data_IF_689737470355
#
_entry.id   IF_689737470355
#
_cell.length_a   1.000
_cell.length_b   1.000
_cell.length_c   1.000
_cell.angle_alpha   90.00
_cell.angle_beta   90.00
_cell.angle_gamma   90.00
#
_symmetry.space_group_name_H-M   'P 1'
#
loop_
_entity.id
_entity.type
_entity.pdbx_description
1 polymer ?
#
# COMPACT_ATOMS: atom_id res chain seq x y z
N UNK A 1 17.24 16.47 -15.76
CA UNK A 1 17.72 15.61 -16.63
C UNK A 1 18.03 16.51 -18.35
N UNK A 2 19.10 16.20 -18.85
CA UNK A 2 19.56 16.75 -20.01
C UNK A 2 19.31 15.56 -20.96
N UNK A 3 17.98 15.77 -22.14
CA UNK A 3 18.28 15.02 -23.32
C UNK A 3 18.67 15.34 -24.38
N UNK A 4 19.13 15.16 -25.44
CA UNK A 4 19.69 15.52 -26.84
C UNK A 4 18.57 14.67 -27.96
N UNK A 5 17.68 15.02 -28.29
CA UNK A 5 16.68 14.87 -29.23
C UNK A 5 17.29 14.70 -30.50
N UNK A 6 17.11 13.57 -31.43
CA UNK A 6 17.46 13.26 -32.69
C UNK A 6 16.86 12.37 -33.10
N UNK A 7 15.07 12.54 -33.42
CA UNK A 7 14.24 12.60 -33.70
C UNK A 7 14.11 13.75 -34.90
N UNK A 8 13.11 12.83 -36.46
CA UNK A 8 13.02 12.90 -37.59
C UNK A 8 12.26 14.17 -37.40
N UNK A 9 11.34 14.83 -36.37
CA UNK A 9 10.35 15.51 -36.58
C UNK A 9 11.01 17.01 -35.84
N UNK A 10 11.10 18.02 -36.68
CA UNK A 10 11.62 19.25 -35.93
C UNK A 10 11.33 20.13 -34.74
N UNK A 11 11.76 18.56 -33.49
CA UNK A 11 11.90 18.50 -32.41
C UNK A 11 13.05 19.67 -32.00
N UNK A 12 12.68 20.27 -30.57
CA UNK A 12 13.77 20.74 -30.02
C UNK A 12 15.38 20.10 -29.93
N UNK A 13 16.54 21.00 -29.79
CA UNK A 13 17.72 20.92 -30.02
C UNK A 13 18.36 20.47 -28.75
N UNK A 14 17.27 19.72 -27.92
CA UNK A 14 17.84 19.53 -26.78
C UNK A 14 16.55 20.42 -25.02
N UNK A 15 16.38 19.47 -24.25
CA UNK A 15 15.76 19.75 -23.30
C UNK A 15 16.63 19.67 -21.67
N UNK A 16 16.35 20.33 -21.10
CA UNK A 16 16.20 20.57 -19.63
C UNK A 16 15.28 20.85 -18.98
N UNK A 17 15.30 19.86 -18.28
CA UNK A 17 14.58 19.95 -16.76
C UNK A 17 15.17 20.28 -15.64
N UNK A 18 14.80 21.03 -14.49
CA UNK A 18 15.11 21.59 -13.78
C UNK A 18 13.91 21.49 -12.83
N UNK A 19 14.13 20.55 -11.56
CA UNK A 19 13.08 20.15 -10.52
C UNK A 19 13.96 20.66 -9.60
N UNK A 20 13.78 21.66 -8.67
CA UNK A 20 14.34 21.97 -7.32
C UNK A 20 12.93 21.66 -6.15
N UNK A 21 13.04 20.81 -5.03
CA UNK A 21 12.17 20.86 -4.35
C UNK A 21 12.88 21.04 -3.07
N UNK A 22 12.44 21.73 -1.78
CA UNK A 22 13.16 22.04 -0.97
C UNK A 22 11.72 21.76 0.51
N UNK A 23 12.73 20.73 1.75
CA UNK A 23 11.51 20.69 2.61
C UNK A 23 12.14 20.64 3.96
N UNK A 24 11.62 21.23 4.51
CA UNK A 24 11.94 21.16 6.28
C UNK A 24 11.03 21.10 6.76
N UNK A 25 11.40 19.96 8.10
CA UNK A 25 10.44 19.35 9.27
C UNK A 25 10.77 19.77 10.55
N UNK A 26 9.84 20.25 11.27
CA UNK A 26 9.94 20.70 12.52
C UNK A 26 9.76 19.17 13.56
N UNK A 27 10.10 19.05 14.35
CA UNK A 27 9.47 17.74 15.10
C UNK A 27 10.39 18.19 16.85
N UNK A 28 9.00 18.20 17.49
CA UNK A 28 9.45 18.37 18.82
C UNK A 28 8.64 17.29 19.83
N UNK A 29 9.63 16.44 20.59
CA UNK A 29 8.84 15.53 21.48
C UNK A 29 9.05 15.36 22.91
N UNK A 30 8.25 15.90 24.29
CA UNK A 30 8.18 16.08 25.63
C UNK A 30 7.62 14.81 25.78
N UNK A 31 8.83 13.99 27.09
CA UNK A 31 8.49 12.85 26.96
C UNK A 31 8.53 12.43 28.69
N UNK A 32 7.76 12.46 29.53
CA UNK A 32 7.88 12.32 31.25
C UNK A 32 7.61 10.68 31.14
N UNK A 33 8.92 10.32 31.98
CA UNK A 33 8.89 9.16 32.15
C UNK A 33 8.67 8.66 33.71
N UNK A 34 8.31 7.85 34.18
CA UNK A 34 8.25 7.12 35.67
C UNK A 34 8.61 5.71 35.51
N UNK A 35 9.32 5.23 36.84
CA UNK A 35 9.66 3.49 36.66
C UNK A 35 9.21 3.56 38.47
N UNK A 36 8.55 2.69 38.82
CA UNK A 36 8.50 2.46 40.27
C UNK A 36 8.70 0.61 40.62
N UNK A 37 9.21 0.16 41.72
CA UNK A 37 9.28 -1.53 41.57
C UNK A 37 8.98 -0.99 43.34
N UNK A 38 8.26 -2.13 43.82
CA UNK A 38 7.95 -2.46 45.25
C UNK A 38 7.57 -4.12 45.23
N UNK A 39 8.70 -4.43 45.95
CA UNK A 39 8.23 -5.52 45.85
C UNK A 39 8.66 -7.15 44.57
N UNK A 40 7.84 -7.91 44.05
CA UNK A 40 7.66 -8.17 43.03
C UNK A 40 6.60 -7.42 41.90
N UNK A 41 6.22 -6.13 42.02
CA UNK A 41 5.98 -5.35 41.33
C UNK A 41 6.69 -4.13 40.34
N UNK A 42 6.48 -4.37 39.66
CA UNK A 42 7.11 -3.24 38.54
C UNK A 42 6.04 -2.33 37.60
N UNK A 43 6.11 -1.25 37.88
CA UNK A 43 5.47 -0.80 37.27
C UNK A 43 5.95 0.63 36.64
N UNK A 44 6.27 1.07 35.21
CA UNK A 44 7.14 1.91 34.14
C UNK A 44 5.56 2.51 33.55
N UNK A 45 5.65 3.90 33.05
CA UNK A 45 4.10 4.77 32.38
C UNK A 45 5.56 5.78 32.14
N UNK A 46 4.19 6.43 30.98
CA UNK A 46 4.80 7.75 30.10
C UNK A 46 3.67 8.39 29.79
N UNK A 47 3.87 9.72 29.81
CA UNK A 47 2.61 10.64 28.85
C UNK A 47 3.61 11.55 27.98
N UNK A 48 3.16 12.04 26.99
CA UNK A 48 4.19 12.69 26.26
C UNK A 48 3.25 13.45 25.46
N UNK A 49 3.77 14.64 25.22
CA UNK A 49 3.30 15.41 23.68
C UNK A 49 4.36 14.98 22.36
N UNK A 50 3.97 15.57 20.94
CA UNK A 50 4.50 15.59 20.49
C UNK A 50 3.79 16.76 19.28
N UNK A 51 4.41 17.30 18.67
CA UNK A 51 4.31 18.73 17.34
C UNK A 51 5.39 18.22 16.26
N UNK A 52 4.52 17.80 15.47
CA UNK A 52 5.01 18.08 13.52
C UNK A 52 4.91 18.92 12.66
N UNK A 53 5.53 19.40 12.11
CA UNK A 53 5.19 20.37 11.11
C UNK A 53 6.49 19.98 9.92
N UNK A 54 5.63 20.00 8.70
CA UNK A 54 6.16 19.92 7.17
C UNK A 54 6.03 20.72 6.73
N UNK A 55 6.98 21.47 5.85
CA UNK A 55 6.59 22.08 4.68
C UNK A 55 7.47 22.07 3.69
N UNK A 56 6.83 21.93 2.13
CA UNK A 56 7.99 21.34 1.26
C UNK A 56 6.97 22.80 -0.18
N UNK A 57 8.34 22.81 -0.69
CA UNK A 57 8.15 23.62 -1.60
C UNK A 57 9.20 23.42 -2.93
N UNK A 58 8.45 23.21 -4.05
CA UNK A 58 8.40 22.31 -5.23
C UNK A 58 8.60 23.53 -6.67
N UNK A 59 8.93 23.69 -7.59
CA UNK A 59 9.51 24.76 -8.50
C UNK A 59 9.74 23.65 -10.34
N UNK A 60 9.03 23.25 -11.19
CA UNK A 60 9.53 23.09 -11.93
C UNK A 60 9.85 23.85 -13.38
N UNK A 61 11.04 24.15 -14.03
CA UNK A 61 10.93 24.29 -15.04
C UNK A 61 11.48 23.69 -16.12
N UNK A 62 10.89 23.74 -17.34
CA UNK A 62 11.21 22.99 -18.86
C UNK A 62 11.52 23.96 -19.96
N UNK A 63 12.91 23.93 -20.41
CA UNK A 63 13.81 24.56 -21.26
C UNK A 63 13.99 24.32 -22.54
N UNK A 64 13.73 24.36 -23.57
CA UNK A 64 14.21 23.87 -24.88
C UNK A 64 14.90 25.01 -25.78
N UNK A 65 15.28 24.37 -26.97
CA UNK A 65 16.55 24.83 -27.94
C UNK A 65 17.68 25.00 -27.14
N UNK A 66 18.68 24.26 -26.70
CA UNK A 66 19.91 24.63 -26.27
C UNK A 66 20.87 25.22 -27.29
N UNK A 67 20.89 26.71 -26.73
CA UNK A 67 22.28 27.42 -27.46
C UNK A 67 23.81 27.37 -27.93
N UNK A 68 24.04 26.52 -26.78
CA UNK A 68 25.15 26.39 -25.95
C UNK A 68 25.47 24.85 -26.07
N UNK A 69 25.71 24.60 -27.22
CA UNK A 69 26.24 22.23 -26.66
C UNK A 69 26.73 22.65 -25.73
N UNK A 70 26.30 21.38 -24.93
CA UNK A 70 27.22 21.15 -23.41
C UNK A 70 26.65 21.76 -22.00
N UNK A 71 26.08 22.79 -22.35
CA UNK A 71 25.54 23.93 -21.06
C UNK A 71 24.36 23.35 -20.50
N UNK A 72 24.25 23.52 -19.64
CA UNK A 72 23.34 22.90 -18.24
C UNK A 72 23.00 23.68 -17.37
N UNK A 73 22.87 24.87 -17.84
CA UNK A 73 21.94 26.02 -16.92
C UNK A 73 20.98 26.73 -17.98
N UNK A 74 19.92 27.14 -17.34
CA UNK A 74 18.55 27.60 -17.83
C UNK A 74 19.20 29.00 -18.56
N UNK A 75 20.05 29.31 -18.48
CA UNK A 75 20.77 30.60 -19.69
C UNK A 75 21.05 29.77 -20.87
N UNK A 76 21.45 28.22 -21.14
CA UNK A 76 22.00 28.08 -22.26
C UNK A 76 20.70 27.69 -22.97
N UNK A 77 19.58 28.06 -22.43
CA UNK A 77 18.33 27.56 -23.34
C UNK A 77 17.51 28.74 -23.81
N UNK A 78 17.04 28.87 -25.67
CA UNK A 78 16.44 30.03 -25.77
C UNK A 78 15.06 30.18 -25.55
N UNK A 79 14.50 28.89 -25.30
CA UNK A 79 12.82 28.83 -25.31
C UNK A 79 12.65 28.26 -24.17
N UNK A 80 11.55 28.86 -23.56
CA UNK A 80 10.57 27.97 -22.57
C UNK A 80 9.34 27.48 -23.01
N UNK A 81 9.00 26.09 -22.77
CA UNK A 81 8.32 25.42 -23.51
C UNK A 81 8.34 25.02 -25.05
N UNK A 82 8.15 23.83 -25.83
CA UNK A 82 7.98 23.47 -27.10
C UNK A 82 7.15 24.24 -28.33
N UNK A 83 7.99 23.74 -29.43
CA UNK A 83 7.34 25.02 -30.41
C UNK A 83 5.49 24.49 -30.86
N UNK A 84 5.19 23.01 -30.25
CA UNK A 84 3.72 23.04 -30.12
C UNK A 84 2.61 23.53 -28.96
N UNK A 85 3.68 23.91 -27.71
CA UNK A 85 3.09 24.14 -26.81
C UNK A 85 3.93 25.37 -26.36
N UNK A 86 4.27 26.80 -26.64
CA UNK A 86 4.45 27.85 -26.27
C UNK A 86 4.31 28.30 -24.28
N UNK A 87 3.52 27.32 -24.01
CA UNK A 87 2.93 28.00 -22.71
C UNK A 87 3.31 26.82 -21.52
N UNK A 88 4.34 26.32 -21.60
CA UNK A 88 4.70 25.42 -20.37
C UNK A 88 5.23 26.96 -19.49
N UNK A 89 4.92 26.99 -18.47
CA UNK A 89 4.66 27.95 -17.87
C UNK A 89 5.32 27.46 -16.61
N UNK A 90 6.43 27.83 -15.82
CA UNK A 90 6.74 27.37 -14.89
C UNK A 90 5.50 27.28 -13.62
N UNK A 91 5.94 25.88 -13.18
CA UNK A 91 5.14 25.63 -12.22
C UNK A 91 5.56 25.61 -10.88
N UNK A 92 4.83 25.14 -9.79
CA UNK A 92 5.34 25.00 -8.41
C UNK A 92 4.11 24.78 -7.92
N UNK A 93 4.68 24.04 -6.44
CA UNK A 93 3.80 23.93 -5.10
C UNK A 93 4.01 23.98 -4.35
N UNK A 94 3.60 24.25 -3.05
CA UNK A 94 3.83 24.65 -1.62
C UNK A 94 2.60 24.29 -0.88
N UNK A 95 3.66 23.10 0.29
CA UNK A 95 2.56 22.02 0.67
C UNK A 95 3.16 22.16 1.86
N UNK A 96 1.76 22.35 2.79
CA UNK A 96 1.70 22.34 4.22
C UNK A 96 1.07 21.24 5.23
N UNK A 97 1.59 20.79 6.05
CA UNK A 97 1.31 19.47 6.93
C UNK A 97 1.74 19.24 8.18
N UNK A 98 1.03 19.73 8.98
CA UNK A 98 1.14 19.52 10.63
C UNK A 98 0.14 18.33 11.53
N UNK A 99 0.84 17.89 12.14
CA UNK A 99 -0.09 17.03 13.23
C UNK A 99 0.21 17.26 14.60
N UNK A 100 -0.66 17.20 15.69
CA UNK A 100 -0.38 17.15 17.25
C UNK A 100 -1.26 16.17 17.82
N UNK A 101 0.37 15.82 18.65
CA UNK A 101 -0.60 13.85 19.63
C UNK A 101 0.15 14.36 20.83
N UNK A 102 -0.73 13.54 21.73
CA UNK A 102 -0.85 13.46 23.23
C UNK A 102 -1.16 11.89 23.43
N UNK A 103 0.10 11.75 24.17
CA UNK A 103 -0.36 10.01 24.56
C UNK A 103 0.06 9.64 26.22
N UNK A 104 -0.31 8.55 26.29
CA UNK A 104 0.31 7.67 27.33
C UNK A 104 0.61 6.41 27.41
N UNK A 105 1.56 6.11 27.94
CA UNK A 105 1.21 4.16 27.94
C UNK A 105 1.94 3.99 29.82
N UNK A 106 1.26 2.93 30.22
CA UNK A 106 1.38 2.31 31.35
C UNK A 106 1.75 0.78 31.18
N UNK A 107 2.77 0.26 31.83
CA UNK A 107 3.41 -0.96 31.75
C UNK A 107 3.41 -1.19 33.33
N UNK A 108 2.87 -3.28 33.00
CA UNK A 108 2.68 -3.73 34.66
C UNK A 108 3.20 -5.08 34.48
N UNK A 109 4.40 -5.54 35.37
CA UNK A 109 4.92 -6.32 35.57
C UNK A 109 4.73 -6.91 37.03
N UNK A 110 4.34 -8.44 37.45
CA UNK A 110 4.20 -9.25 38.47
C UNK A 110 4.71 -10.40 38.40
N UNK A 111 6.02 -10.30 39.29
CA UNK A 111 6.32 -11.60 39.72
C UNK A 111 7.27 -11.66 38.11
N UNK A 112 7.20 -10.67 37.35
CA UNK A 112 8.02 -11.71 35.71
C UNK A 112 7.57 -12.63 35.17
N UNK A 113 5.97 -12.90 35.44
CA UNK A 113 4.87 -13.77 35.62
C UNK A 113 3.78 -13.47 34.88
N UNK A 114 3.23 -12.48 35.16
CA UNK A 114 2.18 -11.49 34.67
C UNK A 114 1.94 -10.40 33.97
N UNK A 115 2.37 -10.03 32.63
CA UNK A 115 2.55 -8.61 32.18
C UNK A 115 1.77 -7.82 31.41
N UNK A 116 1.06 -6.83 31.85
CA UNK A 116 0.12 -6.60 31.27
C UNK A 116 0.70 -5.30 30.86
N UNK A 117 0.40 -4.18 29.24
CA UNK A 117 0.14 -2.77 29.06
C UNK A 117 -1.23 -2.25 28.53
N UNK A 118 -1.04 -1.07 29.00
CA UNK A 118 -2.33 -0.29 28.09
C UNK A 118 -1.81 0.95 27.44
N UNK A 119 -1.98 1.57 26.32
CA UNK A 119 -1.42 2.43 25.91
C UNK A 119 -2.92 3.52 25.39
N UNK A 120 -2.69 5.09 25.06
CA UNK A 120 -3.66 6.02 25.29
C UNK A 120 -2.96 6.96 24.36
N UNK A 121 -3.40 7.52 23.06
CA UNK A 121 -3.05 8.19 21.83
C UNK A 121 -4.19 9.16 21.56
N UNK A 122 -4.10 10.41 21.17
CA UNK A 122 -4.58 11.10 20.40
C UNK A 122 -4.00 12.26 19.45
N UNK A 123 -4.21 11.84 18.36
CA UNK A 123 -3.76 12.70 17.70
C UNK A 123 -4.78 13.60 16.11
N UNK A 124 -4.25 14.73 16.19
CA UNK A 124 -4.96 15.79 15.32
C UNK A 124 -3.92 15.99 14.34
N UNK A 125 -4.76 16.11 13.12
CA UNK A 125 -3.67 16.22 11.81
C UNK A 125 -4.21 17.46 10.97
N UNK A 126 -3.68 18.50 9.92
CA UNK A 126 -4.31 19.39 9.70
C UNK A 126 -5.18 18.88 8.05
N UNK A 127 -4.54 17.49 7.55
CA UNK A 127 -5.30 17.09 6.54
C UNK A 127 -6.79 16.74 6.54
N UNK A 128 -7.64 16.90 7.87
CA UNK A 128 -8.71 16.96 8.25
C UNK A 128 -9.50 18.28 8.46
N UNK A 129 -10.90 18.07 8.41
CA UNK A 129 -11.30 19.37 8.94
C UNK A 129 -11.94 19.43 9.90
N UNK A 130 -11.93 20.53 10.45
CA UNK A 130 -11.77 20.85 11.78
C UNK A 130 -12.57 19.95 12.38
N UNK A 131 -14.01 19.39 12.43
CA UNK A 131 -14.79 19.12 13.26
C UNK A 131 -14.07 17.59 13.75
N UNK A 132 -13.12 16.84 12.45
CA UNK A 132 -13.27 15.71 12.50
C UNK A 132 -11.23 14.94 12.65
N UNK A 133 -10.42 16.25 12.97
CA UNK A 133 -9.44 16.59 13.11
C UNK A 133 -8.73 15.60 13.77
N UNK A 134 -9.44 15.32 15.43
CA UNK A 134 -8.90 14.44 16.13
C UNK A 134 -9.38 12.97 16.02
N UNK A 135 -8.38 11.78 15.79
CA UNK A 135 -8.19 10.85 16.48
C UNK A 135 -7.80 10.54 17.34
N UNK A 136 -8.83 9.03 18.09
CA UNK A 136 -8.61 8.51 19.51
C UNK A 136 -8.24 6.86 19.38
N UNK A 137 -6.64 6.80 19.99
CA UNK A 137 -6.41 5.31 19.61
C UNK A 137 -6.07 4.65 21.17
N UNK A 138 -5.90 3.46 21.08
CA UNK A 138 -6.13 2.72 22.67
C UNK A 138 -5.72 1.63 22.11
N UNK A 139 -4.91 1.02 23.28
CA UNK A 139 -4.43 -0.65 22.90
C UNK A 139 -4.02 -1.08 24.25
N UNK A 140 -4.72 -2.40 25.06
CA UNK A 140 -4.47 -3.38 25.74
C UNK A 140 -3.57 -4.45 25.10
N UNK A 141 -2.75 -5.06 26.14
CA UNK A 141 -2.04 -6.00 25.83
C UNK A 141 -1.76 -6.73 27.11
N UNK A 142 -1.11 -8.38 27.22
CA UNK A 142 -1.32 -8.96 28.12
C UNK A 142 -0.67 -10.36 27.68
N UNK A 143 0.11 -10.81 28.68
CA UNK A 143 1.25 -12.04 28.49
C UNK A 143 1.45 -12.98 29.86
N UNK A 144 1.00 -14.09 30.00
CA UNK A 144 1.50 -14.91 31.42
C UNK A 144 2.31 -15.87 30.56
N UNK A 145 3.87 -15.69 31.55
CA UNK A 145 4.41 -16.92 31.58
C UNK A 145 4.43 -18.28 32.13
N UNK A 146 3.49 -19.03 31.58
CA UNK A 146 3.48 -20.03 32.34
C UNK A 146 4.28 -20.85 33.20
N UNK A 147 5.81 -20.98 32.06
CA UNK A 147 6.57 -21.87 32.46
C UNK A 147 7.21 -21.77 33.99
N UNK A 148 6.68 -19.72 34.34
CA UNK A 148 7.10 -19.61 35.96
C UNK A 148 6.47 -19.99 36.99
N UNK A 149 5.40 -20.62 36.90
CA UNK A 149 4.25 -21.65 37.79
C UNK A 149 5.42 -22.43 38.44
N UNK A 150 4.73 -22.28 39.48
CA UNK A 150 5.00 -23.49 40.55
C UNK A 150 4.26 -25.25 39.66
N UNK A 151 3.14 -25.61 39.26
CA UNK A 151 2.95 -26.10 39.12
C UNK A 151 4.13 -26.55 37.30
N UNK A 152 4.56 -26.39 37.13
CA UNK A 152 5.32 -26.22 36.05
C UNK A 152 7.00 -26.57 36.32
N UNK A 153 6.93 -26.42 37.61
CA UNK A 153 8.49 -26.38 38.17
C UNK A 153 9.04 -28.03 38.38
N UNK A 154 8.00 -29.20 38.04
CA UNK A 154 8.36 -30.74 38.43
C UNK A 154 8.58 -31.29 36.78
N UNK A 155 8.29 -30.56 36.18
CA UNK A 155 8.44 -31.39 34.30
C UNK A 155 9.71 -30.51 33.88
N UNK A 156 10.37 -31.02 33.12
CA UNK A 156 11.87 -30.84 32.30
C UNK A 156 11.62 -30.70 30.75
N UNK A 157 10.58 -31.06 29.95
CA UNK A 157 10.36 -31.15 28.91
C UNK A 157 10.13 -29.58 28.48
N UNK A 158 9.17 -28.43 28.60
CA UNK A 158 8.68 -27.32 28.63
C UNK A 158 9.73 -26.23 29.60
N UNK A 159 10.68 -25.90 28.61
CA UNK A 159 11.82 -24.83 29.37
C UNK A 159 11.11 -23.28 29.00
N UNK A 160 10.02 -23.17 28.07
CA UNK A 160 9.27 -22.05 28.45
C UNK A 160 7.90 -22.11 27.59
N UNK A 161 7.48 -21.41 28.36
CA UNK A 161 5.56 -21.50 27.94
C UNK A 161 4.84 -19.94 28.24
N UNK A 162 4.43 -18.97 27.20
CA UNK A 162 4.09 -17.92 26.91
C UNK A 162 2.83 -17.92 26.69
N UNK A 163 1.36 -17.61 26.92
CA UNK A 163 0.56 -16.58 26.38
C UNK A 163 0.62 -15.30 25.72
N UNK A 164 0.50 -14.84 24.74
CA UNK A 164 0.19 -13.39 24.58
C UNK A 164 -1.26 -13.26 23.87
N UNK A 165 -1.73 -11.87 24.47
CA UNK A 165 -2.80 -11.23 23.88
C UNK A 165 -2.90 -10.12 23.73
N UNK A 166 -3.09 -9.46 22.74
CA UNK A 166 -2.98 -8.19 22.58
C UNK A 166 -4.89 -7.26 21.51
N UNK A 167 -5.16 -5.87 21.62
CA UNK A 167 -5.81 -6.08 21.27
C UNK A 167 -6.37 -4.31 21.10
N UNK A 168 -6.16 -3.79 20.03
CA UNK A 168 -6.10 -1.91 19.84
C UNK A 168 -6.10 -1.53 18.56
N UNK A 169 -6.78 -0.11 18.48
CA UNK A 169 -6.87 0.94 17.37
C UNK A 169 -5.43 1.37 17.21
N UNK A 170 -5.47 1.62 15.64
CA UNK A 170 -4.28 2.53 15.25
C UNK A 170 -4.82 3.57 14.35
N UNK A 171 -4.88 4.59 14.39
CA UNK A 171 -5.19 5.68 12.91
C UNK A 171 -4.33 5.57 12.09
N UNK A 172 -4.58 5.91 10.81
CA UNK A 172 -3.80 6.46 9.49
C UNK A 172 -4.47 7.73 8.81
N UNK A 173 -4.21 8.35 8.19
CA UNK A 173 -3.99 9.32 7.51
C UNK A 173 -4.16 9.20 6.73
N UNK A 174 -4.90 10.13 5.78
CA UNK A 174 -4.78 9.84 4.02
C UNK A 174 -3.42 10.38 3.58
N UNK A 175 -3.05 9.70 2.88
CA UNK A 175 -1.65 9.81 2.02
C UNK A 175 -1.60 10.91 1.25
N UNK A 176 -2.34 12.00 1.39
CA UNK A 176 -2.44 13.00 0.32
C UNK A 176 -2.61 14.37 1.14
N UNK A 177 -2.60 15.73 1.03
CA UNK A 177 -2.36 16.85 1.50
C UNK A 177 -3.74 17.44 0.86
N UNK A 178 -4.37 18.30 1.82
CA UNK A 178 -5.43 19.32 1.12
C UNK A 178 -6.78 18.69 0.88
N UNK A 179 -7.13 17.33 1.10
CA UNK A 179 -8.84 16.27 0.71
C UNK A 179 -9.55 17.13 1.33
N UNK A 180 -9.76 17.80 2.53
CA UNK A 180 -10.63 18.78 3.35
C UNK A 180 -11.10 20.20 2.31
N UNK A 181 -9.91 20.26 1.35
CA UNK A 181 -10.22 21.72 1.02
C UNK A 181 -10.48 21.15 -0.74
N UNK A 182 -11.75 22.25 -1.06
CA UNK A 182 -11.72 22.48 -2.92
C UNK A 182 -9.95 22.85 -3.50
N UNK A 183 -9.72 22.21 -4.42
CA UNK A 183 -8.64 22.57 -4.67
C UNK A 183 -9.41 23.04 -6.42
N UNK A 184 -8.72 24.74 -6.99
CA UNK A 184 -8.83 24.73 -8.62
C UNK A 184 -7.62 24.76 -9.03
N UNK A 185 -7.56 24.30 -10.70
CA UNK A 185 -6.82 24.18 -11.59
C UNK A 185 -6.71 25.62 -12.12
N UNK A 186 -6.06 26.47 -12.59
CA UNK A 186 -6.14 27.62 -13.70
C UNK A 186 -5.06 27.02 -14.61
N UNK A 187 -6.09 26.71 -15.48
CA UNK A 187 -5.05 26.21 -16.82
C UNK A 187 -5.41 27.22 -18.38
N UNK A 188 -4.22 27.34 -18.98
CA UNK A 188 -4.71 28.21 -20.44
C UNK A 188 -5.29 27.27 -21.46
N UNK A 189 -5.31 25.85 -21.34
CA UNK A 189 -5.64 24.98 -22.15
C UNK A 189 -7.07 24.72 -22.49
N UNK A 190 -7.78 24.96 -21.42
CA UNK A 190 -9.15 24.75 -20.66
C UNK A 190 -10.01 25.64 -21.93
N UNK A 191 -9.30 27.17 -22.32
CA UNK A 191 -10.05 27.85 -23.10
C UNK A 191 -9.26 28.18 -24.65
N UNK A 192 -8.90 27.02 -25.14
CA UNK A 192 -8.57 27.18 -26.15
C UNK A 192 -9.81 27.11 -26.97
N UNK A 193 -10.87 26.95 -26.93
CA UNK A 193 -12.20 26.89 -27.48
C UNK A 193 -12.79 28.36 -27.86
N UNK A 194 -12.13 29.35 -26.79
CA UNK A 194 -12.28 30.90 -26.85
C UNK A 194 -11.19 31.29 -27.14
N UNK A 195 -10.74 31.03 -27.73
CA UNK A 195 -8.88 32.10 -27.88
C UNK A 195 -9.32 32.80 -29.40
N UNK A 196 -9.68 32.75 -29.96
CA UNK A 196 -10.21 33.67 -31.12
C UNK A 196 -11.22 34.09 -30.94
N UNK A 197 -11.58 34.80 -29.68
CA UNK A 197 -13.04 36.06 -29.44
C UNK A 197 -11.84 36.92 -28.53
N UNK A 198 -11.91 38.12 -28.75
CA UNK A 198 -11.27 39.32 -28.28
C UNK A 198 -11.72 39.53 -27.08
N UNK A 199 -12.74 39.65 -26.30
CA UNK A 199 -13.71 39.56 -25.01
C UNK A 199 -12.70 38.81 -24.17
N UNK A 200 -12.05 37.40 -24.50
CA UNK A 200 -11.78 36.75 -23.29
C UNK A 200 -10.15 36.54 -23.03
N UNK A 201 -9.36 36.77 -23.87
CA UNK A 201 -7.70 36.67 -24.45
C UNK A 201 -7.42 37.18 -23.08
N UNK A 202 -7.27 37.52 -22.01
CA UNK A 202 -7.50 37.77 -20.63
C UNK A 202 -7.57 37.55 -19.87
N UNK A 203 -8.89 36.43 -19.40
CA UNK A 203 -9.45 35.80 -18.81
C UNK A 203 -9.19 34.93 -18.48
N UNK A 204 -8.04 34.42 -16.87
CA UNK A 204 -7.64 33.17 -16.77
C UNK A 204 -9.02 32.31 -16.31
N UNK A 205 -9.08 30.93 -16.42
CA UNK A 205 -10.24 30.70 -16.05
C UNK A 205 -9.70 29.57 -14.77
N UNK A 206 -10.73 29.19 -13.77
CA UNK A 206 -10.44 28.36 -12.99
C UNK A 206 -11.20 26.91 -12.85
N UNK A 207 -11.17 26.13 -12.85
CA UNK A 207 -11.80 24.79 -12.89
C UNK A 207 -11.75 24.01 -11.50
N UNK A 208 -12.60 23.27 -11.02
CA UNK A 208 -12.21 22.78 -9.75
C UNK A 208 -11.67 21.12 -10.04
N UNK A 209 -10.53 21.22 -9.37
CA UNK A 209 -9.21 19.91 -9.80
C UNK A 209 -9.95 18.60 -8.92
N UNK A 210 -10.26 19.37 -7.83
CA UNK A 210 -10.44 18.40 -6.42
C UNK A 210 -12.25 19.06 -5.80
N UNK A 211 -12.81 17.84 -5.58
CA UNK A 211 -13.83 18.66 -4.15
C UNK A 211 -13.11 18.18 -2.91
N UNK A 212 -12.94 19.09 -2.13
CA UNK A 212 -13.31 18.96 -0.44
C UNK A 212 -13.72 18.37 -0.21
N UNK A 213 -13.83 17.33 1.16
CA UNK A 213 -14.87 17.10 1.60
C UNK A 213 -13.40 17.22 3.54
N UNK A 214 -15.07 17.93 3.97
CA UNK A 214 -14.69 18.17 5.42
C UNK A 214 -14.74 17.00 6.26
N UNK A 215 -15.51 16.42 5.56
CA UNK A 215 -16.46 15.11 7.08
C UNK A 215 -15.19 14.19 6.72
N UNK A 216 -14.21 14.56 5.85
CA UNK A 216 -12.93 12.69 5.73
C UNK A 216 -12.75 13.15 7.76
N UNK A 217 -12.52 12.02 7.54
CA UNK A 217 -11.84 11.45 9.34
C UNK A 217 -11.07 10.29 8.85
N UNK A 218 -10.60 9.59 10.53
CA UNK A 218 -9.28 8.95 10.06
C UNK A 218 -9.51 7.61 9.94
N UNK A 219 -8.83 6.98 8.97
CA UNK A 219 -8.98 5.22 8.78
C UNK A 219 -9.38 5.12 10.49
N UNK A 220 -9.60 3.74 10.83
CA UNK A 220 -9.21 2.95 11.99
C UNK A 220 -8.83 1.40 11.80
N UNK A 221 -7.59 1.33 12.35
CA UNK A 221 -7.57 -0.18 12.12
C UNK A 221 -7.77 -0.70 13.45
N UNK A 222 -8.89 -1.64 13.47
CA UNK A 222 -8.79 -2.35 14.81
C UNK A 222 -7.21 -3.91 14.82
N UNK A 223 -6.88 -4.29 15.52
CA UNK A 223 -5.84 -5.39 15.68
C UNK A 223 -6.26 -6.21 17.01
N UNK A 224 -6.52 -7.55 16.67
CA UNK A 224 -6.46 -8.63 17.70
C UNK A 224 -5.43 -9.30 17.60
N UNK A 225 -4.26 -9.66 17.93
CA UNK A 225 -3.47 -11.10 17.99
C UNK A 225 -3.41 -11.45 19.28
N UNK A 226 -3.46 -13.59 19.03
CA UNK A 226 -3.03 -13.64 20.49
C UNK A 226 -2.19 -14.92 20.09
N UNK A 227 -0.98 -15.11 21.00
CA UNK A 227 0.09 -15.58 20.14
C UNK A 227 0.38 -16.86 21.46
N UNK A 228 1.12 -17.82 20.91
CA UNK A 228 2.12 -18.21 22.22
C UNK A 228 2.99 -19.32 21.75
N UNK A 229 4.12 -18.75 22.52
CA UNK A 229 5.48 -18.95 22.60
C UNK A 229 5.80 -20.30 23.43
N UNK A 230 6.45 -21.68 22.70
CA UNK A 230 6.73 -22.86 23.49
C UNK A 230 8.19 -22.74 23.17
N UNK A 231 9.00 -23.68 24.25
CA UNK A 231 10.59 -24.05 24.14
C UNK A 231 10.65 -25.17 24.75
N UNK A 232 10.75 -25.62 24.21
CA UNK A 232 11.58 -27.80 24.72
C UNK A 232 12.80 -27.96 25.00
N UNK A 233 12.57 -29.14 25.93
CA UNK A 233 14.41 -29.62 25.90
C UNK A 233 15.53 -28.55 25.68
N UNK A 234 15.57 -28.04 27.09
CA UNK A 234 16.43 -26.83 27.35
C UNK A 234 16.62 -25.71 25.64
N UNK A 235 15.55 -24.91 25.40
CA UNK A 235 15.30 -24.46 24.11
C UNK A 235 16.00 -24.64 23.22
N UNK A 236 15.71 -26.49 22.97
CA UNK A 236 16.43 -27.13 21.79
C UNK A 236 15.20 -27.12 20.57
N UNK A 237 13.97 -26.98 20.67
CA UNK A 237 12.80 -26.77 20.29
C UNK A 237 12.15 -25.65 20.62
N UNK A 238 12.06 -24.58 19.57
CA UNK A 238 11.10 -23.13 20.15
C UNK A 238 10.12 -22.92 18.55
N UNK A 239 8.88 -22.65 19.59
CA UNK A 239 7.67 -22.26 18.24
C UNK A 239 7.13 -21.16 18.95
N UNK A 240 7.13 -19.82 18.20
CA UNK A 240 5.94 -19.13 18.13
C UNK A 240 5.57 -19.00 17.56
N UNK A 241 3.80 -18.77 17.49
CA UNK A 241 2.51 -19.17 16.72
C UNK A 241 1.82 -17.96 17.24
N UNK A 242 1.45 -16.93 16.66
CA UNK A 242 0.20 -16.09 15.94
C UNK A 242 -0.86 -16.58 15.16
N UNK A 243 -1.86 -15.79 16.18
CA UNK A 243 -3.13 -15.91 15.29
C UNK A 243 -3.94 -14.33 15.08
N UNK A 244 -4.41 -13.41 13.90
CA UNK A 244 -4.65 -12.43 14.40
C UNK A 244 -5.36 -11.89 13.38
N UNK A 245 -6.38 -11.06 13.85
CA UNK A 245 -7.54 -10.20 12.43
C UNK A 245 -7.08 -8.74 13.00
N UNK A 246 -7.01 -8.13 11.99
CA UNK A 246 -7.00 -7.14 11.72
C UNK A 246 -8.07 -6.20 10.67
N UNK A 247 -9.15 -5.36 11.17
CA UNK A 247 -10.00 -4.77 10.20
C UNK A 247 -9.81 -3.48 10.60
N UNK A 248 -9.81 -2.83 9.06
CA UNK A 248 -9.69 -1.67 8.78
C UNK A 248 -11.27 -1.01 8.10
N UNK A 249 -11.50 0.16 8.93
CA UNK A 249 -12.83 0.92 8.43
C UNK A 249 -12.61 2.13 8.36
N UNK A 250 -13.65 2.61 7.54
CA UNK A 250 -13.61 4.36 7.54
C UNK A 250 -12.66 4.69 6.36
N UNK A 251 -12.01 3.43 5.60
CA UNK A 251 -10.77 3.52 4.44
C UNK A 251 -11.01 4.90 3.54
N UNK A 252 -10.14 5.98 3.38
CA UNK A 252 -10.45 6.90 2.82
C UNK A 252 -10.10 6.45 1.32
N UNK A 253 -11.16 6.38 0.20
CA UNK A 253 -11.59 5.89 -1.51
C UNK A 253 -11.93 7.29 -1.89
N UNK A 254 -11.49 7.16 -3.05
CA UNK A 254 -11.95 8.52 -4.35
C UNK A 254 -13.33 7.85 -4.42
N UNK A 255 -14.29 7.84 -4.26
CA UNK A 255 -15.74 7.91 -4.86
C UNK A 255 -16.14 8.66 -6.30
N UNK A 256 -16.62 7.85 -7.13
CA UNK A 256 -17.24 9.16 -8.07
C UNK A 256 -18.75 8.97 -8.19
N UNK A 257 -18.65 10.92 -8.42
CA UNK A 257 -19.88 11.45 -8.10
C UNK A 257 -20.63 11.76 -9.18
N UNK A 258 -22.12 12.12 -9.50
CA UNK A 258 -22.45 12.12 -10.32
C UNK A 258 -22.30 14.06 -11.27
N UNK A 259 -22.35 13.66 -12.53
CA UNK A 259 -21.84 14.73 -13.51
C UNK A 259 -22.74 16.35 -13.00
N UNK A 260 -23.53 15.92 -12.68
CA UNK A 260 -24.40 17.17 -12.28
C UNK A 260 -23.64 17.78 -11.28
N UNK A 261 -22.61 17.40 -10.83
CA UNK A 261 -21.63 18.46 -10.02
C UNK A 261 -20.63 18.75 -10.22
N UNK A 262 -20.58 19.01 -11.23
CA UNK A 262 -19.22 19.75 -12.62
C UNK A 262 -18.15 18.91 -12.07
N UNK A 263 -17.89 17.94 -10.99
CA UNK A 263 -16.41 17.25 -10.64
C UNK A 263 -17.47 15.67 -10.73
N UNK A 264 -15.94 14.72 -11.09
CA UNK A 264 -16.39 13.29 -11.71
C UNK A 264 -15.95 12.69 -10.14
N UNK A 265 -15.07 13.16 -9.17
CA UNK A 265 -14.78 12.98 -7.82
C UNK A 265 -14.61 13.13 -6.55
N UNK A 266 -14.41 12.58 -5.54
CA UNK A 266 -14.27 13.47 -4.46
C UNK A 266 -13.86 12.14 -3.58
N UNK A 267 -13.13 12.34 -2.55
CA UNK A 267 -12.70 11.42 -1.25
C UNK A 267 -13.34 11.37 -0.32
N UNK A 268 -13.70 10.03 0.12
CA UNK A 268 -14.97 9.59 1.18
C UNK A 268 -13.97 8.48 1.95
N UNK A 269 -14.57 8.49 3.73
CA UNK A 269 -14.49 7.55 4.07
C UNK A 269 -15.66 6.48 3.93
N UNK A 270 -15.71 5.63 3.32
CA UNK A 270 -15.95 4.44 2.44
C UNK A 270 -15.30 2.87 2.89
N UNK A 271 -16.41 2.19 3.48
CA UNK A 271 -15.87 0.77 3.17
C UNK A 271 -14.90 0.49 4.27
N UNK A 272 -14.77 -1.43 4.14
CA UNK A 272 -13.96 -1.95 5.84
C UNK A 272 -13.32 -3.19 5.00
N UNK A 273 -12.46 -3.03 5.12
CA UNK A 273 -11.32 -4.54 4.81
C UNK A 273 -11.08 -5.05 6.10
N UNK A 274 -11.06 -6.73 5.92
CA UNK A 274 -10.59 -7.13 7.11
C UNK A 274 -9.39 -8.23 6.29
N UNK A 275 -8.28 -8.28 7.00
CA UNK A 275 -7.03 -9.27 6.80
C UNK A 275 -6.81 -10.21 8.18
N UNK A 276 -7.34 -11.52 8.18
CA UNK A 276 -6.83 -12.89 9.13
C UNK A 276 -6.07 -13.59 9.07
N UNK A 277 -5.27 -13.85 10.22
CA UNK A 277 -4.07 -14.74 9.17
C UNK A 277 -3.22 -15.55 10.64
N UNK A 278 -2.53 -16.78 10.10
CA UNK A 278 -1.61 -17.30 11.16
C UNK A 278 -0.02 -16.94 10.61
N UNK A 279 0.77 -16.52 11.67
CA UNK A 279 2.52 -16.82 11.63
C UNK A 279 3.07 -17.79 12.46
N UNK A 280 3.84 -18.60 12.11
CA UNK A 280 4.38 -19.59 13.05
C UNK A 280 5.99 -19.10 12.65
N UNK A 281 6.91 -19.32 13.22
CA UNK A 281 8.01 -19.46 13.62
C UNK A 281 8.77 -20.60 14.30
N UNK A 282 9.16 -21.38 13.61
CA UNK A 282 9.65 -22.88 14.73
C UNK A 282 11.15 -22.56 14.64
N UNK A 283 12.04 -22.54 15.24
CA UNK A 283 13.52 -22.75 15.15
C UNK A 283 13.76 -24.32 16.05
N UNK A 284 14.69 -24.88 15.69
CA UNK A 284 15.31 -26.28 16.47
C UNK A 284 17.04 -26.39 15.96
N UNK A 285 17.24 -26.59 17.14
CA UNK A 285 18.82 -27.31 17.55
C UNK A 285 18.59 -28.99 16.86
N UNK A 286 19.07 -29.23 15.68
CA UNK A 286 18.43 -30.44 14.75
C UNK A 286 19.70 -31.26 15.37
N UNK A 287 20.87 -31.10 15.48
CA UNK A 287 21.60 -32.15 15.77
C UNK A 287 22.60 -31.32 16.38
N UNK A 288 22.39 -31.35 17.94
CA UNK A 288 23.64 -31.21 18.82
C UNK A 288 25.02 -31.88 18.79
N UNK A 289 26.13 -31.41 18.73
CA UNK A 289 27.18 -32.32 18.86
C UNK A 289 28.55 -30.97 18.91
N UNK A 290 29.42 -32.32 19.58
CA UNK A 290 30.76 -30.99 19.92
C UNK A 290 31.04 -30.88 18.29
N UNK A 291 31.54 -31.59 17.44
CA UNK A 291 31.82 -30.97 15.98
C UNK A 291 31.17 -30.49 15.15
N UNK A 292 29.56 -31.03 15.27
CA UNK A 292 28.80 -31.37 14.28
C UNK A 292 27.50 -30.60 14.91
N UNK A 293 26.84 -29.34 14.53
CA UNK A 293 25.80 -28.41 14.47
C UNK A 293 24.98 -28.24 13.37
N UNK A 294 23.44 -28.41 13.80
CA UNK A 294 22.60 -28.37 12.90
C UNK A 294 21.26 -27.64 13.06
N UNK A 295 21.56 -26.63 13.08
CA UNK A 295 20.17 -25.34 13.21
C UNK A 295 19.36 -25.41 12.08
N UNK A 296 17.45 -25.82 12.55
CA UNK A 296 16.95 -25.08 11.52
C UNK A 296 16.06 -24.02 11.94
N UNK A 297 15.40 -23.33 10.71
CA UNK A 297 14.55 -22.06 11.15
C UNK A 297 13.25 -22.35 10.05
N UNK A 298 12.19 -22.32 10.12
CA UNK A 298 11.05 -22.77 9.42
C UNK A 298 9.97 -21.42 10.30
N UNK A 299 9.68 -20.42 8.81
CA UNK A 299 8.70 -19.94 9.20
C UNK A 299 7.85 -19.44 8.11
N UNK A 300 6.45 -19.61 8.52
CA UNK A 300 5.41 -20.02 7.34
C UNK A 300 4.51 -18.65 8.11
N UNK A 301 3.75 -18.49 6.82
CA UNK A 301 2.56 -17.05 7.12
C UNK A 301 1.43 -17.36 6.06
N UNK A 302 0.42 -17.32 6.52
CA UNK A 302 -1.05 -17.05 5.88
C UNK A 302 -1.88 -15.76 5.97
N UNK A 303 -2.15 -15.48 5.32
CA UNK A 303 -3.12 -14.27 5.25
C UNK A 303 -4.14 -14.22 4.11
N UNK A 304 -5.44 -13.73 5.04
CA UNK A 304 -6.63 -13.58 3.54
C UNK A 304 -7.24 -12.58 4.05
N UNK A 305 -7.66 -11.92 3.02
CA UNK A 305 -7.95 -9.92 2.62
C UNK A 305 -9.80 -10.46 2.07
N UNK A 306 -10.61 -9.52 2.90
CA UNK A 306 -11.98 -9.35 2.52
C UNK A 306 -11.93 -7.89 2.73
N UNK A 307 -12.78 -7.77 1.29
CA UNK A 307 -13.61 -6.66 1.43
C UNK A 307 -15.04 -6.54 2.03
N UNK A 308 -14.84 -6.64 3.64
CA UNK A 308 -16.27 -6.94 4.18
C UNK A 308 -17.45 -5.61 4.22
N UNK A 309 -17.10 -4.34 3.69
CA UNK A 309 -18.18 -3.76 3.81
C UNK A 309 -17.82 -2.42 2.16
N UNK A 310 -19.12 -2.04 1.68
CA UNK A 310 -18.76 -1.01 0.63
C UNK A 310 -19.52 -0.15 0.96
N UNK A 311 -19.47 1.34 0.77
CA UNK A 311 -20.99 2.00 1.09
C UNK A 311 -21.37 2.81 -0.43
N UNK A 312 -20.97 2.07 -1.32
CA UNK A 312 -21.18 2.26 -2.54
C UNK A 312 -21.17 0.45 -3.52
N UNK A 313 -22.20 0.61 -4.16
CA UNK A 313 -22.15 -0.75 -4.97
C UNK A 313 -20.96 -1.92 -5.33
N UNK A 314 -20.13 -0.80 -6.25
CA UNK A 314 -18.36 -1.69 -6.21
C UNK A 314 -17.32 -0.59 -6.17
N UNK A 315 -16.29 -1.08 -6.06
CA UNK A 315 -14.65 0.06 -5.79
C UNK A 315 -14.50 -0.45 -7.41
N UNK A 316 -14.24 0.43 -8.07
CA UNK A 316 -13.69 0.72 -9.11
C UNK A 316 -12.11 1.06 -8.67
N UNK A 317 -11.07 0.24 -9.19
CA UNK A 317 -9.97 0.24 -9.33
C UNK A 317 -8.64 1.27 -10.71
N UNK A 318 -8.19 1.60 -10.44
CA UNK A 318 -7.30 2.17 -12.01
C UNK A 318 -6.91 0.52 -12.86
N UNK A 319 -7.30 0.64 -14.51
CA UNK A 319 -7.22 -0.80 -15.30
C UNK A 319 -8.01 -1.76 -14.88
N UNK A 320 -9.16 -1.06 -14.87
CA UNK A 320 -10.65 -1.75 -15.27
C UNK A 320 -10.89 -3.45 -13.41
N UNK A 321 -10.51 -2.87 -12.60
CA UNK A 321 -10.62 -3.77 -11.54
C UNK A 321 -12.02 -3.37 -10.52
N UNK A 322 -12.55 -3.81 -10.64
CA UNK A 322 -14.15 -3.95 -9.96
C UNK A 322 -14.18 -4.81 -9.08
N UNK A 323 -14.53 -4.40 -7.72
CA UNK A 323 -14.15 -5.08 -6.87
C UNK A 323 -15.93 -4.93 -5.83
N UNK A 324 -16.49 -5.89 -5.55
CA UNK A 324 -17.48 -5.99 -4.52
C UNK A 324 -17.83 -6.59 -3.23
N UNK A 325 -18.29 -6.23 -2.42
CA UNK A 325 -18.41 -6.95 -1.13
C UNK A 325 -18.32 -8.23 -0.96
N UNK A 326 -17.81 -8.76 -0.40
CA UNK A 326 -16.88 -9.81 0.34
C UNK A 326 -15.66 -10.38 -0.78
N UNK A 327 -15.04 -9.43 -2.27
CA UNK A 327 -14.09 -10.31 -2.37
C UNK A 327 -12.68 -9.76 -1.98
N UNK A 328 -11.83 -10.49 -2.31
CA UNK A 328 -10.46 -9.99 -2.39
C UNK A 328 -9.52 -9.21 -2.76
N UNK A 329 -8.86 -8.16 -2.06
CA UNK A 329 -8.75 -6.75 -2.93
C UNK A 329 -7.61 -7.42 -3.85
N UNK A 330 -6.73 -8.56 -3.52
CA UNK A 330 -5.64 -9.11 -4.61
C UNK A 330 -6.28 -9.89 -5.43
N UNK A 331 -7.36 -10.37 -5.72
CA UNK A 331 -7.80 -10.83 -7.24
C UNK A 331 -7.49 -10.52 -8.19
N UNK A 332 -7.29 -11.13 -9.66
CA UNK A 332 -6.82 -11.14 -10.69
C UNK A 332 -8.24 -11.07 -10.84
N UNK A 333 -8.82 -10.16 -11.74
CA UNK A 333 -10.00 -10.50 -12.51
C UNK A 333 -9.65 -9.81 -14.04
N UNK A 334 -9.77 -11.25 -14.59
CA UNK A 334 -9.90 -10.74 -16.61
C UNK A 334 -10.82 -11.41 -17.21
N UNK A 335 -10.67 -11.21 -18.25
CA UNK A 335 -11.56 -12.14 -19.04
C UNK A 335 -11.47 -13.30 -19.87
N UNK A 336 -11.93 -14.44 -19.17
CA UNK A 336 -11.00 -15.52 -19.82
C UNK A 336 -11.36 -15.91 -20.93
N UNK A 337 -10.16 -16.64 -21.58
CA UNK A 337 -9.89 -16.93 -22.87
C UNK A 337 -10.17 -18.62 -23.05
N UNK A 338 -10.85 -18.84 -23.37
CA UNK A 338 -11.35 -20.49 -23.90
C UNK A 338 -10.85 -21.03 -24.50
N UNK A 339 -10.16 -20.63 -25.95
CA UNK A 339 -9.84 -21.16 -26.75
C UNK A 339 -9.83 -20.52 -28.27
N UNK A 340 -9.47 -21.20 -28.91
CA UNK A 340 -9.47 -20.53 -30.26
C UNK A 340 -10.68 -21.15 -31.23
N UNK A 341 -10.67 -20.65 -31.65
CA UNK A 341 -12.12 -20.93 -33.13
C UNK A 341 -11.28 -21.85 -34.48
N UNK A 342 -11.47 -23.33 -34.11
CA UNK A 342 -10.75 -24.04 -35.43
C UNK A 342 -11.53 -23.87 -36.51
N UNK A 343 -12.42 -23.05 -36.97
CA UNK A 343 -12.71 -22.41 -38.49
C UNK A 343 -12.44 -21.38 -38.85
N UNK A 344 -12.29 -20.08 -37.35
CA UNK A 344 -11.82 -18.41 -37.98
C UNK A 344 -10.48 -18.08 -37.83
N UNK A 345 -9.91 -19.40 -36.68
CA UNK A 345 -8.57 -18.53 -35.86
C UNK A 345 -8.71 -17.36 -35.06
N UNK A 346 -9.94 -17.56 -34.72
CA UNK A 346 -10.12 -16.15 -33.74
C UNK A 346 -9.95 -16.65 -31.99
N UNK A 347 -9.74 -15.70 -31.08
CA UNK A 347 -9.56 -16.34 -29.55
C UNK A 347 -11.08 -16.19 -29.46
N UNK A 348 -11.45 -17.35 -28.67
CA UNK A 348 -12.54 -17.36 -28.17
C UNK A 348 -13.09 -16.90 -26.28
N UNK A 349 -14.04 -16.43 -26.06
CA UNK A 349 -13.93 -15.71 -24.41
C UNK A 349 -14.90 -16.21 -23.58
N UNK A 350 -14.96 -16.41 -22.60
CA UNK A 350 -16.23 -17.11 -22.00
C UNK A 350 -16.86 -15.72 -20.99
N UNK A 351 -18.16 -15.44 -21.42
CA UNK A 351 -19.11 -14.73 -21.10
C UNK A 351 -19.91 -15.15 -19.86
N UNK A 352 -19.57 -14.95 -18.41
CA UNK A 352 -20.03 -15.94 -17.41
C UNK A 352 -21.22 -14.57 -17.21
N UNK A 353 -22.11 -15.03 -17.17
CA UNK A 353 -23.71 -13.92 -16.70
C UNK A 353 -24.01 -13.85 -15.03
N UNK A 354 -24.74 -13.29 -14.98
CA UNK A 354 -24.89 -12.38 -13.40
C UNK A 354 -25.94 -14.42 -12.44
N UNK A 355 -26.40 -15.26 -13.63
CA UNK A 355 -27.05 -16.65 -13.04
C UNK A 355 -26.00 -17.32 -12.42
N UNK A 356 -24.51 -16.85 -13.40
CA UNK A 356 -23.47 -17.83 -13.25
C UNK A 356 -23.29 -18.80 -14.48
N UNK A 357 -24.30 -18.85 -15.42
CA UNK A 357 -24.14 -19.43 -16.55
C UNK A 357 -23.11 -19.06 -17.18
N UNK A 358 -22.44 -19.44 -18.51
CA UNK A 358 -21.21 -19.21 -19.19
C UNK A 358 -21.18 -19.44 -20.78
N UNK A 359 -21.22 -18.45 -21.47
CA UNK A 359 -21.48 -18.60 -22.99
C UNK A 359 -20.35 -18.49 -23.72
N UNK A 360 -19.95 -19.64 -24.46
CA UNK A 360 -18.55 -19.03 -25.34
C UNK A 360 -19.19 -18.12 -26.88
N UNK A 361 -18.27 -16.63 -26.55
CA UNK A 361 -18.44 -15.83 -27.09
C UNK A 361 -17.56 -15.63 -28.67
N UNK A 362 -17.16 -14.96 -29.83
CA UNK A 362 -16.35 -15.10 -30.66
C UNK A 362 -15.39 -13.44 -30.30
N UNK A 363 -15.61 -12.86 -29.57
CA UNK A 363 -15.06 -11.24 -29.61
C UNK A 363 -14.62 -10.94 -27.93
N UNK A 364 -14.03 -10.06 -27.45
CA UNK A 364 -13.65 -9.20 -26.55
C UNK A 364 -14.98 -8.40 -26.64
N UNK A 365 -15.90 -7.51 -27.53
CA UNK A 365 -16.80 -7.13 -27.53
C UNK A 365 -18.23 -7.72 -27.10
N UNK A 366 -18.27 -8.93 -27.78
CA UNK A 366 -19.77 -9.61 -26.99
C UNK A 366 -19.43 -10.44 -25.55
N UNK A 367 -18.24 -10.28 -25.41
CA UNK A 367 -18.23 -10.95 -23.87
C UNK A 367 -18.32 -9.46 -22.77
N UNK A 368 -19.03 -8.48 -23.06
CA UNK A 368 -19.70 -7.64 -22.37
C UNK A 368 -21.07 -8.23 -21.95
N UNK A 369 -21.33 -7.57 -20.50
CA UNK A 369 -22.56 -8.11 -19.97
C UNK A 369 -23.81 -7.08 -19.89
N UNK A 370 -24.67 -7.34 -19.64
CA UNK A 370 -26.21 -6.40 -20.14
C UNK A 370 -25.95 -4.98 -19.23
N UNK A 371 -25.28 -4.82 -17.99
CA UNK A 371 -24.73 -3.20 -17.33
C UNK A 371 -23.71 -3.04 -18.34
N UNK A 372 -22.61 -3.28 -19.13
CA UNK A 372 -21.92 -2.45 -20.31
C UNK A 372 -20.71 -3.17 -19.27
N UNK A 373 -20.37 -3.62 -18.87
CA UNK A 373 -19.08 -4.03 -18.74
C UNK A 373 -18.31 -5.44 -18.74
N UNK A 374 -17.39 -5.28 -19.11
CA UNK A 374 -16.63 -6.95 -19.75
C UNK A 374 -16.85 -7.97 -17.94
N UNK A 375 -17.19 -9.17 -19.21
CA UNK A 375 -17.25 -10.48 -18.45
C UNK A 375 -15.70 -10.80 -17.28
N UNK A 376 -15.76 -9.89 -16.56
CA UNK A 376 -14.20 -10.55 -15.44
C UNK A 376 -14.37 -12.05 -14.61
N UNK A 377 -13.78 -12.83 -14.74
CA UNK A 377 -13.81 -13.83 -14.12
C UNK A 377 -12.57 -13.65 -12.80
N UNK A 378 -12.43 -14.65 -12.09
CA UNK A 378 -11.35 -14.58 -11.04
C UNK A 378 -10.66 -15.64 -11.17
N UNK A 379 -9.45 -15.09 -12.13
CA UNK A 379 -8.18 -15.94 -12.24
C UNK A 379 -7.60 -16.64 -11.03
N UNK A 380 -7.45 -16.17 -9.76
CA UNK A 380 -6.57 -16.30 -8.58
C UNK A 380 -5.67 -14.81 -8.37
N UNK A 381 -5.32 -15.09 -7.25
CA UNK A 381 -4.93 -14.16 -6.26
C UNK A 381 -3.34 -13.70 -6.96
N UNK A 382 -3.28 -12.01 -6.96
CA UNK A 382 -2.07 -11.43 -7.63
C UNK A 382 -0.71 -10.98 -6.29
N UNK A 383 -1.07 -11.92 -5.25
CA UNK A 383 -0.51 -12.07 -4.24
C UNK A 383 -0.56 -13.62 -3.36
N UNK A 384 1.11 -13.65 -2.76
CA UNK A 384 0.39 -14.97 -2.36
C UNK A 384 -0.18 -15.08 -1.17
N UNK A 385 -1.30 -15.86 -0.77
CA UNK A 385 -1.88 -15.74 0.85
C UNK A 385 -0.80 -16.90 1.22
N UNK A 386 0.01 -17.81 1.03
CA UNK A 386 0.39 -18.36 1.34
C UNK A 386 2.47 -17.85 1.04
N UNK A 387 3.54 -17.90 2.33
CA UNK A 387 4.51 -17.40 2.05
C UNK A 387 5.31 -17.78 3.26
N UNK A 388 6.87 -17.69 3.33
CA UNK A 388 7.79 -18.67 4.37
C UNK A 388 8.62 -18.72 3.95
N UNK A 389 10.19 -18.97 4.96
CA UNK A 389 10.88 -19.47 4.30
C UNK A 389 11.67 -20.82 5.42
N UNK A 390 12.45 -21.66 4.97
CA UNK A 390 13.27 -22.61 5.48
C UNK A 390 14.55 -22.61 5.25
N UNK A 391 15.35 -22.29 6.45
CA UNK A 391 17.40 -22.07 6.94
C UNK A 391 17.43 -23.16 7.70
N UNK A 392 18.89 -23.65 6.92
CA UNK A 392 19.79 -24.14 7.50
C UNK A 392 20.79 -23.81 7.59
N UNK A 393 21.56 -24.20 8.60
CA UNK A 393 22.93 -24.23 9.34
C UNK A 393 23.30 -24.83 10.00
N UNK A 394 24.50 -25.55 9.14
CA UNK A 394 25.64 -26.19 9.34
C UNK A 394 26.56 -26.19 9.55
N UNK A 395 26.70 -27.00 10.98
CA UNK A 395 28.67 -26.26 11.53
C UNK A 395 29.42 -27.33 11.44
N UNK A 396 30.21 -27.41 11.26
CA UNK A 396 31.28 -28.52 11.32
C UNK A 396 32.54 -28.57 11.25
N UNK A 397 33.53 -28.24 12.46
CA UNK A 397 34.41 -27.59 13.38
C UNK A 397 34.61 -26.02 12.89
N UNK A 398 35.74 -25.80 11.67
CA UNK A 398 35.67 -24.64 11.26
C UNK A 398 34.73 -24.38 10.27
N UNK A 399 34.00 -25.24 9.60
CA UNK A 399 33.02 -25.26 8.38
C UNK A 399 31.85 -24.57 8.84
N UNK A 400 31.24 -23.80 8.42
CA UNK A 400 29.90 -23.14 8.20
C UNK A 400 28.97 -23.53 6.94
N UNK A 401 28.18 -23.96 6.26
CA UNK A 401 27.18 -24.11 5.22
C UNK A 401 26.29 -23.33 5.96
N UNK A 402 25.96 -22.36 5.30
CA UNK A 402 24.32 -21.65 5.40
C UNK A 402 22.88 -21.74 4.26
N UNK A 403 22.41 -22.17 4.26
CA UNK A 403 21.36 -22.61 3.14
C UNK A 403 19.86 -21.81 3.62
N UNK A 404 19.28 -21.22 2.95
CA UNK A 404 18.47 -20.39 3.17
C UNK A 404 17.05 -20.72 1.71
N UNK A 405 16.07 -20.75 1.75
CA UNK A 405 15.33 -21.10 0.66
C UNK A 405 13.78 -20.22 1.47
N UNK A 406 13.43 -19.38 0.26
CA UNK A 406 12.27 -18.97 0.51
C UNK A 406 10.88 -19.56 -0.60
N UNK A 407 9.72 -19.41 -0.49
CA UNK A 407 8.72 -19.88 -1.49
C UNK A 407 7.29 -19.02 -0.63
N UNK A 408 6.72 -18.73 -2.02
CA UNK A 408 5.52 -18.29 -2.27
C UNK A 408 4.77 -19.18 -2.74
N UNK A 409 3.29 -19.19 -2.44
CA UNK A 409 2.34 -20.26 -3.06
C UNK A 409 1.14 -19.67 -3.37
N UNK A 410 0.47 -20.03 -3.99
CA UNK A 410 -1.31 -19.97 -4.35
C UNK A 410 -1.51 -18.17 -5.20
N UNK A 411 -0.57 -17.77 -5.52
CA UNK A 411 -0.71 -16.48 -6.49
C UNK A 411 -0.36 -16.90 -7.99
N UNK A 412 -0.66 -16.04 -8.84
CA UNK A 412 -1.07 -16.03 -9.95
C UNK A 412 -0.05 -14.08 -10.39
N UNK A 413 1.36 -14.09 -11.55
CA UNK A 413 1.56 -13.28 -12.28
C UNK A 413 1.17 -12.56 -13.47
N UNK A 414 0.19 -11.50 -13.60
CA UNK A 414 0.21 -11.49 -14.98
C UNK A 414 1.79 -11.02 -15.83
N UNK A 415 1.96 -11.58 -16.90
CA UNK A 415 2.85 -11.34 -17.53
C UNK A 415 2.65 -10.09 -18.79
N UNK A 416 3.17 -9.10 -18.13
CA UNK A 416 2.91 -7.77 -19.03
C UNK A 416 3.79 -7.92 -20.18
N UNK A 417 4.69 -8.60 -20.58
CA UNK A 417 5.93 -8.48 -21.49
C UNK A 417 5.33 -9.23 -22.17
N UNK A 418 4.67 -10.50 -22.50
CA UNK A 418 4.29 -11.03 -23.38
C UNK A 418 2.96 -10.55 -23.60
N UNK A 419 2.03 -10.09 -22.78
CA UNK A 419 0.95 -9.45 -23.40
C UNK A 419 0.85 -8.27 -24.32
N UNK A 420 1.94 -7.50 -23.99
CA UNK A 420 2.57 -6.36 -24.93
C UNK A 420 3.38 -7.19 -26.12
N UNK A 421 4.12 -7.90 -26.10
CA UNK A 421 4.52 -8.43 -27.65
C UNK A 421 3.69 -9.24 -27.94
N UNK A 422 2.61 -9.49 -27.56
CA UNK A 422 1.40 -10.33 -27.87
C UNK A 422 0.15 -10.11 -28.68
N UNK A 423 0.26 -8.32 -28.62
CA UNK A 423 -0.92 -7.78 -28.34
C UNK A 423 -1.70 -7.37 -29.82
N UNK A 424 -0.53 -7.53 -30.90
CA UNK A 424 -0.39 -6.83 -32.16
C UNK A 424 -0.59 -5.48 -32.34
N UNK A 425 -1.35 -4.53 -31.47
CA UNK A 425 -1.55 -3.49 -31.56
C UNK A 425 -0.55 -2.06 -31.29
N UNK A 426 1.01 -2.46 -30.94
CA UNK A 426 1.76 -1.74 -31.03
C UNK A 426 3.06 -1.73 -32.42
N UNK A 427 2.01 -1.35 -32.96
CA UNK A 427 3.10 -1.08 -34.58
C UNK A 427 4.62 -0.18 -34.61
N UNK A 428 4.71 -0.02 -33.56
CA UNK A 428 6.33 0.86 -33.82
C UNK A 428 7.21 0.21 -33.06
N UNK A 429 7.27 -0.34 -32.46
CA UNK A 429 8.92 -0.98 -32.01
C UNK A 429 9.24 -2.53 -31.35
N UNK A 430 8.28 -3.55 -31.57
CA UNK A 430 8.78 -4.43 -31.14
C UNK A 430 8.95 -5.87 -32.60
N UNK A 431 9.79 -6.34 -32.47
CA UNK A 431 9.97 -7.70 -32.80
C UNK A 431 8.68 -8.65 -32.53
N UNK A 432 7.75 -8.90 -33.20
CA UNK A 432 6.79 -10.34 -32.82
C UNK A 432 7.57 -11.21 -32.50
N UNK A 433 7.86 -11.70 -32.00
CA UNK A 433 8.17 -12.86 -31.51
C UNK A 433 7.17 -13.22 -31.91
N UNK A 434 7.48 -14.67 -32.82
CA UNK A 434 6.63 -15.77 -33.72
C UNK A 434 6.14 -16.75 -32.23
N UNK A 435 4.94 -16.57 -31.58
CA UNK A 435 4.17 -17.54 -30.94
C UNK A 435 4.38 -18.82 -31.06
N UNK A 436 5.10 -19.91 -30.59
CA UNK A 436 5.65 -20.94 -31.12
C UNK A 436 3.77 -21.40 -30.98
N UNK A 437 4.04 -22.31 -32.75
CA UNK A 437 2.87 -22.55 -33.01
C UNK A 437 2.89 -24.50 -32.45
N UNK A 438 2.25 -24.48 -30.91
CA UNK A 438 2.25 -25.69 -30.44
C UNK A 438 0.75 -26.20 -30.70
#
# INVERSE_FOLDING_TARGET
TYSGNHSRNEMSNGVLKVDDERSWTFLTSNILRLQHSFGEHNLSGLVGQEWYERHTRSSHIEMYDQMIAGERNVGGFSKQGDKTNPAVIPTGAERESGSFSVFSEVNYNYAGKYMASASFRTDGSTNFGKDNRYGTFYSFSGSWLVSREAFMARQDVVSNLKLRMSYGTSGKEAGMDYLNYTLYSTSNTTFDYYRDHPVYQSAYGATINQLGNDQLSWETAYNLNIGVDVALLNNRISLSADWYKRRNSDLIMSTTLPAANGVGRQYQNVGEMENRGVELVLNTHTVKGEEFNWFTTLTFSYNNNELTKLDQEKLTRSGYKTFYEGDNIDELKKVKVTGVDPETGFAQYARVEEDGSTNIVGSLSEAVLGNGELSYVNIGLSRAPYWGGFTNTFTYKNWELYLHTTYSLDYKVYNSVLAEYTSGTSWTSSNLHKVPSG
#
